data_IF_961019561666
#
_entry.id   IF_961019561666
#
_cell.length_a   1.000
_cell.length_b   1.000
_cell.length_c   1.000
_cell.angle_alpha   90.00
_cell.angle_beta   90.00
_cell.angle_gamma   90.00
#
_symmetry.space_group_name_H-M   'P 1'
#
loop_
_entity.id
_entity.type
_entity.pdbx_description
1 polymer ?
#
# COMPACT_ATOMS: atom_id res chain seq x y z
N UNK A 1 8.99 -19.28 -11.63
CA UNK A 1 6.88 -19.15 -11.89
C UNK A 1 6.99 -18.70 -13.58
N UNK A 2 7.83 -17.63 -13.78
CA UNK A 2 7.41 -16.77 -15.31
C UNK A 2 7.52 -17.93 -16.24
N UNK A 3 9.15 -18.65 -16.17
CA UNK A 3 9.85 -19.34 -16.95
C UNK A 3 8.62 -20.60 -17.18
N UNK A 4 8.02 -21.15 -16.25
CA UNK A 4 6.97 -21.96 -16.96
C UNK A 4 6.04 -22.16 -17.53
N UNK A 5 5.87 -20.68 -17.81
CA UNK A 5 4.83 -20.79 -18.94
C UNK A 5 5.72 -19.76 -20.24
N UNK A 6 6.99 -19.95 -20.34
CA UNK A 6 7.88 -19.48 -21.38
C UNK A 6 7.90 -17.85 -21.31
N UNK A 7 7.61 -17.52 -20.23
CA UNK A 7 8.22 -15.92 -20.36
C UNK A 7 9.40 -15.53 -19.31
N UNK A 8 10.25 -14.42 -20.49
CA UNK A 8 11.82 -14.32 -19.98
C UNK A 8 11.06 -13.23 -19.61
N UNK A 9 12.28 -12.81 -18.15
CA UNK A 9 12.34 -11.43 -17.53
C UNK A 9 14.18 -11.06 -17.26
N UNK A 10 14.29 -9.76 -17.51
CA UNK A 10 15.22 -9.06 -17.03
C UNK A 10 15.40 -8.58 -15.70
N UNK A 11 15.85 -8.56 -14.87
CA UNK A 11 15.44 -7.95 -13.51
C UNK A 11 16.42 -6.43 -13.92
N UNK A 12 15.75 -5.24 -13.40
CA UNK A 12 16.71 -4.15 -13.21
C UNK A 12 16.57 -3.45 -12.22
N UNK A 13 17.68 -3.63 -11.11
CA UNK A 13 17.64 -3.02 -10.02
C UNK A 13 17.91 -1.72 -9.78
N UNK A 14 17.35 -1.07 -8.79
CA UNK A 14 17.64 0.52 -9.08
C UNK A 14 17.38 0.96 -7.67
N UNK A 15 18.37 1.99 -6.83
CA UNK A 15 18.19 2.36 -6.04
C UNK A 15 16.74 3.27 -5.55
N UNK A 16 16.67 3.24 -4.68
CA UNK A 16 14.95 3.98 -4.68
C UNK A 16 15.21 5.09 -5.12
N UNK A 17 15.85 6.56 -5.20
CA UNK A 17 15.60 7.72 -5.49
C UNK A 17 15.07 7.83 -7.67
N UNK A 18 16.39 6.92 -8.33
CA UNK A 18 15.77 6.82 -9.47
C UNK A 18 14.84 5.32 -9.81
N UNK A 19 14.47 4.37 -8.83
CA UNK A 19 12.96 4.00 -8.88
C UNK A 19 11.80 4.72 -8.98
N UNK A 20 11.68 5.83 -7.78
CA UNK A 20 10.63 6.79 -7.58
C UNK A 20 10.70 7.70 -8.79
N UNK A 21 11.67 8.20 -9.20
CA UNK A 21 11.72 9.16 -10.50
C UNK A 21 10.75 7.98 -11.83
N UNK A 22 11.19 6.93 -11.80
CA UNK A 22 10.66 6.07 -12.83
C UNK A 22 9.09 5.77 -12.79
N UNK A 23 8.96 5.31 -11.26
CA UNK A 23 7.28 5.19 -10.85
C UNK A 23 6.12 7.19 -10.88
N UNK A 24 7.38 7.86 -10.82
CA UNK A 24 6.46 9.00 -10.58
C UNK A 24 6.28 9.60 -12.03
N UNK A 25 7.14 9.57 -13.14
CA UNK A 25 7.55 9.96 -14.04
C UNK A 25 6.84 8.74 -15.30
N UNK A 26 6.45 7.86 -14.77
CA UNK A 26 5.09 6.92 -15.28
C UNK A 26 6.47 5.96 -16.81
N UNK A 27 7.51 5.92 -16.48
CA UNK A 27 8.60 5.31 -17.50
C UNK A 27 9.23 3.79 -17.48
N UNK A 28 8.21 3.15 -16.37
CA UNK A 28 8.88 1.38 -16.51
C UNK A 28 8.15 1.03 -17.69
N UNK A 29 8.81 0.15 -18.18
CA UNK A 29 9.08 -0.51 -19.56
C UNK A 29 8.25 -1.58 -19.62
N UNK A 30 7.83 -2.48 -18.57
CA UNK A 30 6.63 -3.45 -18.43
C UNK A 30 6.39 -3.60 -17.15
N UNK A 31 6.89 -4.24 -15.96
CA UNK A 31 6.42 -4.62 -15.25
C UNK A 31 7.04 -3.88 -13.89
N UNK A 32 6.94 -3.28 -13.14
CA UNK A 32 7.50 -2.65 -11.67
C UNK A 32 6.91 -3.66 -10.36
N UNK A 33 7.94 -4.18 -10.21
CA UNK A 33 7.55 -4.34 -8.36
C UNK A 33 7.50 -3.50 -7.38
N UNK A 34 6.41 -3.86 -6.79
CA UNK A 34 5.94 -2.60 -5.68
C UNK A 34 4.97 -3.27 -4.31
N UNK A 35 4.85 -2.16 -3.40
CA UNK A 35 3.97 -2.63 -2.52
C UNK A 35 2.57 -2.69 -2.96
N UNK A 36 1.72 -3.27 -2.86
CA UNK A 36 0.77 -3.76 -3.56
C UNK A 36 -0.34 -2.92 -2.70
N UNK A 37 -1.13 -2.50 -3.23
CA UNK A 37 -2.27 -1.11 -3.22
C UNK A 37 -3.35 -2.15 -2.61
N UNK A 38 -3.61 -1.63 -1.40
CA UNK A 38 -5.15 -2.57 -0.91
C UNK A 38 -6.04 -1.36 -1.65
N UNK A 39 -6.60 -2.35 -2.48
CA UNK A 39 -7.29 -1.56 -3.45
C UNK A 39 -8.91 -1.13 -2.80
N UNK A 40 -9.12 -1.77 -1.69
CA UNK A 40 -10.32 -1.23 -0.92
C UNK A 40 -10.74 0.24 -0.22
N UNK A 41 -8.91 0.59 -0.09
CA UNK A 41 -8.90 1.74 0.50
C UNK A 41 -7.65 2.94 -0.44
N UNK A 42 -6.82 2.79 -1.58
CA UNK A 42 -6.17 3.47 -2.19
C UNK A 42 -6.37 3.53 -3.46
N UNK A 43 -7.88 3.52 -3.34
CA UNK A 43 -8.32 3.83 -5.04
C UNK A 43 -7.70 4.38 -5.90
N UNK A 44 -6.71 5.77 -5.45
CA UNK A 44 -6.57 6.55 -6.47
C UNK A 44 -5.46 5.36 -7.42
N UNK A 45 -5.10 4.34 -7.48
CA UNK A 45 -4.26 3.15 -7.43
C UNK A 45 -4.68 3.06 -8.90
N UNK A 46 -5.93 2.99 -9.32
CA UNK A 46 -6.49 2.53 -10.50
C UNK A 46 -7.32 3.37 -10.93
N UNK A 47 -6.75 5.02 -11.26
CA UNK A 47 -7.73 6.03 -11.36
C UNK A 47 -6.32 7.10 -11.35
N UNK A 48 -6.50 8.08 -12.56
CA UNK A 48 -6.54 9.01 -12.50
C UNK A 48 -5.21 9.42 -12.82
N UNK A 49 -3.41 10.91 -12.10
CA UNK A 49 -2.17 10.80 -12.47
C UNK A 49 -2.04 10.71 -11.36
N UNK A 50 -2.09 10.09 -10.27
CA UNK A 50 -1.67 9.27 -8.87
C UNK A 50 -0.48 8.54 -8.99
N UNK A 51 0.63 9.16 -8.16
CA UNK A 51 1.63 7.96 -8.36
C UNK A 51 1.89 6.69 -7.83
N UNK A 52 0.75 6.14 -7.16
CA UNK A 52 0.01 4.75 -6.92
C UNK A 52 -0.64 4.53 -7.71
N UNK A 53 -0.81 5.31 -8.94
CA UNK A 53 -1.57 4.31 -10.43
C UNK A 53 -0.21 4.26 -11.31
N UNK A 54 0.23 3.02 -10.81
CA UNK A 54 1.54 2.29 -11.77
C UNK A 54 1.15 2.06 -12.92
N UNK A 55 -0.16 1.22 -12.80
CA UNK A 55 -0.33 0.53 -14.34
C UNK A 55 -1.16 1.86 -15.35
N UNK A 56 -0.74 2.75 -15.03
CA UNK A 56 -1.49 3.87 -16.02
C UNK A 56 -3.07 3.76 -15.81
N UNK A 57 -4.28 3.08 -14.94
CA UNK A 57 -5.37 2.64 -15.25
C UNK A 57 -6.10 4.04 -15.88
N UNK A 58 -6.54 3.75 -16.60
CA UNK A 58 -7.60 5.14 -16.84
C UNK A 58 -8.89 4.56 -17.44
N UNK A 59 -9.89 3.78 -16.57
CA UNK A 59 -11.16 2.94 -16.32
C UNK A 59 -12.39 3.86 -16.47
N UNK A 60 -13.37 3.66 -17.46
CA UNK A 60 -14.40 5.02 -17.43
C UNK A 60 -15.52 4.12 -16.17
N UNK A 61 -15.39 2.66 -16.00
CA UNK A 61 -16.45 1.99 -15.23
C UNK A 61 -15.57 2.36 -13.73
N UNK A 62 -14.72 2.08 -13.59
CA UNK A 62 -13.74 2.28 -12.26
C UNK A 62 -13.81 4.16 -12.09
N UNK A 63 -13.95 4.41 -12.87
CA UNK A 63 -13.85 6.33 -12.60
C UNK A 63 -15.29 6.33 -12.13
N UNK A 64 -16.26 6.58 -12.57
CA UNK A 64 -17.36 6.80 -12.69
C UNK A 64 -17.76 6.27 -11.11
N UNK A 65 -17.57 4.77 -11.03
CA UNK A 65 -17.89 3.94 -9.40
C UNK A 65 -17.00 4.66 -8.37
N UNK A 66 -16.23 5.41 -8.59
CA UNK A 66 -15.34 6.19 -7.60
C UNK A 66 -15.71 7.23 -7.25
N UNK A 67 -16.40 8.03 -8.46
CA UNK A 67 -16.81 8.88 -7.89
C UNK A 67 -18.23 9.08 -6.98
N UNK A 68 -19.13 8.38 -7.44
CA UNK A 68 -20.33 7.61 -6.52
C UNK A 68 -20.05 7.54 -5.40
N UNK A 69 -19.15 6.37 -4.92
CA UNK A 69 -18.89 6.16 -3.68
C UNK A 69 -18.56 7.42 -3.11
N UNK A 70 -16.96 8.44 -2.98
CA UNK A 70 -17.02 9.33 -2.90
C UNK A 70 -18.48 10.13 -2.08
N UNK A 71 -18.89 10.79 -3.65
CA UNK A 71 -20.28 11.10 -2.96
C UNK A 71 -21.42 10.50 -1.88
N UNK A 72 -21.52 9.47 -2.20
CA UNK A 72 -22.34 8.78 -1.22
C UNK A 72 -21.31 9.07 0.11
N UNK A 73 -20.38 8.49 0.36
CA UNK A 73 -19.83 8.69 1.47
C UNK A 73 -19.78 10.42 2.58
N UNK A 74 -19.65 11.17 1.57
CA UNK A 74 -19.37 13.03 1.88
C UNK A 74 -21.21 13.07 2.79
N UNK A 75 -21.81 12.92 0.91
CA UNK A 75 -23.38 13.32 1.06
C UNK A 75 -24.03 12.67 2.44
N UNK A 76 -23.91 11.38 2.95
CA UNK A 76 -24.74 10.53 3.86
C UNK A 76 -24.15 10.63 5.10
N UNK A 77 -24.25 11.28 6.03
CA UNK A 77 -23.37 11.33 7.06
C UNK A 77 -23.32 10.46 8.04
N UNK A 78 -24.54 9.36 8.18
CA UNK A 78 -24.98 8.30 8.21
C UNK A 78 -24.51 7.17 8.31
N UNK A 79 -24.91 6.64 6.87
CA UNK A 79 -24.13 5.50 6.07
C UNK A 79 -23.79 5.86 4.83
N UNK A 80 -23.08 7.01 4.52
CA UNK A 80 -22.66 7.14 3.44
C UNK A 80 -21.36 6.54 3.37
N UNK A 81 -20.53 6.06 4.50
CA UNK A 81 -19.31 5.57 4.87
C UNK A 81 -19.86 4.16 4.05
N UNK A 82 -20.70 3.09 4.51
CA UNK A 82 -21.30 1.96 4.42
C UNK A 82 -21.45 1.55 2.97
N UNK A 83 -22.21 3.07 2.38
CA UNK A 83 -22.79 2.53 0.99
C UNK A 83 -21.85 2.69 -0.07
N UNK A 84 -20.63 4.18 0.57
CA UNK A 84 -19.19 3.60 -0.55
C UNK A 84 -18.64 2.62 -0.50
N UNK A 85 -18.35 1.90 0.82
CA UNK A 85 -17.37 0.86 0.84
C UNK A 85 -18.21 -0.65 -0.09
N UNK A 86 -19.62 -0.64 0.41
CA UNK A 86 -20.47 -1.46 -0.82
C UNK A 86 -20.03 -1.30 -1.96
N UNK A 87 -20.44 -0.05 -2.84
CA UNK A 87 -20.06 -0.31 -4.33
C UNK A 87 -18.80 -0.19 -4.31
N UNK A 88 -17.40 0.11 -3.88
CA UNK A 88 -16.25 -0.04 -3.84
C UNK A 88 -15.87 -2.05 -4.02
N UNK A 89 -16.86 -2.62 -3.05
CA UNK A 89 -16.90 -4.00 -2.77
C UNK A 89 -17.41 -4.79 -4.33
N UNK A 90 -18.46 -4.59 -4.60
CA UNK A 90 -18.93 -4.64 -5.76
C UNK A 90 -18.51 -4.14 -7.16
N UNK A 91 -17.37 -3.27 -7.27
CA UNK A 91 -16.66 -3.62 -8.61
C UNK A 91 -15.47 -4.43 -8.35
N UNK A 92 -15.08 -4.74 -7.48
CA UNK A 92 -13.76 -5.69 -6.95
C UNK A 92 -13.69 -6.76 -7.62
N UNK A 93 -14.91 -7.82 -8.52
CA UNK A 93 -14.74 -9.02 -9.22
C UNK A 93 -14.71 -8.18 -10.86
N UNK A 94 -14.81 -7.43 -11.17
CA UNK A 94 -14.70 -6.36 -12.21
C UNK A 94 -12.67 -6.20 -12.80
N UNK A 95 -12.91 -5.13 -11.14
CA UNK A 95 -10.75 -4.73 -11.47
C UNK A 95 -10.14 -6.00 -11.06
N UNK A 96 -10.47 -6.98 -10.72
CA UNK A 96 -9.73 -8.32 -10.78
C UNK A 96 -9.68 -9.16 -12.09
N UNK A 97 -10.58 -8.54 -12.68
CA UNK A 97 -11.19 -9.75 -14.13
C UNK A 97 -10.39 -8.57 -15.73
N UNK A 98 -9.24 -7.52 -14.94
CA UNK A 98 -8.67 -6.50 -15.98
C UNK A 98 -7.33 -6.99 -15.80
N UNK A 99 -6.52 -7.67 -14.74
CA UNK A 99 -5.25 -8.08 -14.02
C UNK A 99 -4.61 -6.87 -14.39
N UNK A 100 -5.19 -5.56 -14.11
CA UNK A 100 -3.80 -4.70 -13.90
C UNK A 100 -2.78 -4.58 -13.15
N UNK A 101 -2.82 -5.69 -11.93
CA UNK A 101 -1.77 -5.52 -11.58
C UNK A 101 -1.61 -7.39 -11.00
N UNK A 102 -0.20 -8.07 -10.97
CA UNK A 102 -0.16 -9.41 -10.56
C UNK A 102 0.21 -9.34 -8.39
N UNK A 103 -0.74 -9.83 -8.18
CA UNK A 103 -0.49 -10.28 -6.94
C UNK A 103 0.60 -10.93 -6.43
N UNK A 104 2.00 -10.36 -5.85
CA UNK A 104 2.85 -11.53 -4.76
C UNK A 104 2.39 -11.88 -3.90
N UNK A 105 3.11 -13.33 -3.15
CA UNK A 105 3.47 -13.25 -2.38
C UNK A 105 3.50 -12.23 -1.46
N UNK A 106 2.90 -11.70 -0.63
CA UNK A 106 3.13 -10.97 0.53
C UNK A 106 3.63 -11.78 1.58
N UNK A 107 5.24 -11.93 1.81
CA UNK A 107 5.96 -12.93 3.07
C UNK A 107 5.53 -12.07 4.08
N UNK A 108 5.54 -12.59 5.25
CA UNK A 108 5.53 -12.32 6.78
C UNK A 108 6.39 -10.97 6.93
N UNK A 109 5.24 -10.49 7.46
CA UNK A 109 5.77 -9.00 7.73
C UNK A 109 6.99 -9.25 8.68
N UNK A 110 7.81 -8.46 8.33
CA UNK A 110 9.34 -8.81 8.83
C UNK A 110 9.61 -8.84 10.18
N UNK A 111 10.26 -9.65 10.83
CA UNK A 111 10.37 -9.69 12.19
C UNK A 111 11.14 -8.37 12.63
N UNK A 112 10.57 -7.58 13.69
CA UNK A 112 11.63 -6.19 13.88
C UNK A 112 11.89 -6.97 15.70
N UNK A 113 13.18 -6.58 15.69
CA UNK A 113 13.92 -6.87 17.05
C UNK A 113 14.12 -5.26 17.53
N UNK A 114 13.92 -5.43 19.04
CA UNK A 114 14.56 -4.02 19.41
C UNK A 114 14.78 -4.59 21.28
N UNK A 115 15.53 -3.46 21.45
CA UNK A 115 16.40 -3.72 22.63
C UNK A 115 15.16 -4.00 24.08
N UNK A 116 15.27 -4.80 24.73
CA UNK A 116 14.57 -5.15 25.84
C UNK A 116 14.47 -3.76 26.87
N UNK A 117 15.22 -3.04 27.12
CA UNK A 117 15.08 -1.67 27.61
C UNK A 117 14.34 -0.67 27.02
N UNK A 118 13.64 -0.92 25.68
CA UNK A 118 12.42 0.06 24.76
C UNK A 118 11.11 -0.53 25.16
N UNK A 119 10.59 0.17 26.17
CA UNK A 119 9.14 -0.11 27.04
C UNK A 119 7.88 0.48 26.05
N UNK A 120 6.84 -0.06 25.68
CA UNK A 120 5.89 0.12 25.15
C UNK A 120 5.73 0.20 24.09
N UNK A 121 6.76 -0.74 23.08
CA UNK A 121 6.66 -0.88 21.62
C UNK A 121 6.10 -2.46 21.76
N UNK A 122 5.67 -2.20 20.81
CA UNK A 122 5.04 -3.92 20.58
C UNK A 122 5.50 -4.29 19.17
N UNK A 123 5.82 -3.75 18.40
CA UNK A 123 6.75 -3.80 16.91
C UNK A 123 5.61 -2.90 15.91
N UNK A 124 5.10 -2.11 16.71
CA UNK A 124 3.72 -0.84 15.73
C UNK A 124 4.87 -0.01 14.76
N UNK A 125 4.38 -0.38 13.16
CA UNK A 125 5.39 1.22 12.16
C UNK A 125 4.02 1.97 12.31
N UNK A 126 3.36 2.25 12.76
CA UNK A 126 2.11 3.74 12.62
C UNK A 126 1.18 3.46 13.61
N UNK A 127 0.85 4.25 14.06
CA UNK A 127 -0.03 4.73 15.55
C UNK A 127 -1.04 5.22 14.61
N UNK A 128 -2.22 5.34 14.34
CA UNK A 128 -2.90 5.77 13.22
C UNK A 128 -2.80 5.36 11.69
N UNK A 129 -3.19 6.50 10.71
CA UNK A 129 -3.59 6.35 9.54
C UNK A 129 -2.06 6.62 9.23
N UNK A 130 -1.06 5.65 8.59
CA UNK A 130 0.10 6.53 7.97
C UNK A 130 0.89 7.34 8.86
N UNK A 131 0.71 7.58 9.82
CA UNK A 131 1.31 8.26 10.94
C UNK A 131 2.84 8.17 11.45
N UNK A 132 3.07 7.13 11.22
CA UNK A 132 5.08 6.73 11.90
C UNK A 132 5.33 7.40 13.12
N UNK A 133 4.15 7.34 13.77
CA UNK A 133 4.40 8.57 15.31
C UNK A 133 4.42 7.73 16.75
N UNK A 134 4.86 6.67 16.40
CA UNK A 134 4.94 5.19 17.38
C UNK A 134 6.04 6.04 18.04
N UNK A 135 6.86 6.54 17.80
CA UNK A 135 8.01 6.64 18.72
C UNK A 135 7.79 7.80 19.66
N UNK A 136 6.53 8.52 19.67
CA UNK A 136 6.18 9.64 20.36
C UNK A 136 5.53 8.37 21.71
N UNK A 137 5.29 7.31 22.04
CA UNK A 137 4.65 6.67 23.03
C UNK A 137 5.53 5.55 23.42
N UNK A 138 6.80 5.73 23.10
CA UNK A 138 7.97 4.45 23.84
C UNK A 138 8.76 5.57 24.89
N UNK A 139 9.28 4.65 25.35
CA UNK A 139 10.25 5.06 26.39
C UNK A 139 11.49 4.14 26.58
N UNK A 140 12.55 4.80 27.45
CA UNK A 140 13.62 4.02 27.88
C UNK A 140 13.62 3.23 29.18
N UNK A 141 13.82 2.39 29.59
CA UNK A 141 14.37 2.08 31.21
C UNK A 141 15.91 1.92 31.18
N UNK A 142 15.66 3.34 31.69
CA UNK A 142 17.90 3.88 32.07
C UNK A 142 18.72 2.75 33.07
N UNK A 143 17.60 1.94 33.81
CA UNK A 143 18.75 1.60 34.58
C UNK A 143 18.69 -0.18 34.23
N UNK A 144 17.46 -0.46 33.16
CA UNK A 144 18.12 -1.82 32.46
C UNK A 144 18.83 -1.55 31.33
N UNK A 145 19.18 -0.43 30.90
CA UNK A 145 19.83 -0.04 29.83
C UNK A 145 21.55 -0.31 30.20
N UNK A 146 21.64 0.88 31.41
CA UNK A 146 22.99 0.81 32.20
C UNK A 146 23.49 -0.74 32.47
N UNK A 147 22.77 -1.98 32.93
CA UNK A 147 22.71 -3.39 33.26
C UNK A 147 23.36 -3.78 32.73
N UNK A 148 22.69 -3.46 30.86
CA UNK A 148 23.01 -4.49 29.37
C UNK A 148 24.51 -3.89 29.41
N UNK A 149 24.76 -2.79 29.99
CA UNK A 149 26.35 -2.24 29.68
C UNK A 149 26.27 -1.00 28.52
N UNK A 150 24.93 -0.21 28.46
CA UNK A 150 24.85 0.31 27.23
C UNK A 150 24.60 2.10 27.92
#
# INVERSE_FOLDING_TARGET
MWAKVNVELALDVKDTGPYNAIVNGKNQPAVISSSGNPIWYTMPAYSGTSSTNRSHVDDPTINDTLVKARRAMVLDPVNGEKKGMNMLQDIMPYIYSQVYEIGGVSGPQGGKFWWPWLKNYSGEANIGYFQGNWYEWVWYDQDLKKSMGH
#
